data_IF_268998899048
#
_entry.id   IF_268998899048
#
_cell.length_a   1.000
_cell.length_b   1.000
_cell.length_c   1.000
_cell.angle_alpha   90.00
_cell.angle_beta   90.00
_cell.angle_gamma   90.00
#
_symmetry.space_group_name_H-M   'P 1'
#
loop_
_entity.id
_entity.type
_entity.pdbx_description
1 polymer ?
#
# COMPACT_ATOMS: atom_id res chain seq x y z
N UNK A 1 -5.72 -4.47 -7.96
CA UNK A 1 -5.43 -4.34 -6.72
C UNK A 1 -4.39 -3.59 -6.22
N UNK A 2 -4.05 -2.62 -6.05
CA UNK A 2 -2.90 -2.22 -5.54
C UNK A 2 -1.71 -2.63 -4.42
N UNK A 3 -2.87 -2.83 -3.47
CA UNK A 3 -2.68 -3.80 -2.17
C UNK A 3 -1.81 -4.95 -2.58
N UNK A 4 -1.93 -5.50 -3.76
CA UNK A 4 -1.47 -6.94 -4.54
C UNK A 4 0.35 -6.42 -4.74
N UNK A 5 0.27 -5.44 -5.30
CA UNK A 5 1.51 -5.03 -6.24
C UNK A 5 2.55 -4.84 -5.12
N UNK A 6 1.99 -4.12 -4.15
CA UNK A 6 3.04 -3.76 -2.76
C UNK A 6 3.51 -4.93 -1.98
N UNK A 7 2.51 -5.88 -2.01
CA UNK A 7 2.96 -7.45 -1.19
C UNK A 7 3.73 -7.99 -1.95
N UNK A 8 3.79 -8.12 -3.55
CA UNK A 8 4.14 -8.86 -4.50
C UNK A 8 5.79 -8.39 -4.81
N UNK A 9 5.78 -7.31 -4.83
CA UNK A 9 7.25 -6.15 -4.67
C UNK A 9 7.96 -6.24 -3.44
N UNK A 10 7.82 -6.60 -2.07
CA UNK A 10 8.11 -6.91 -0.91
C UNK A 10 8.39 -5.88 -0.48
N UNK A 11 7.70 -4.52 -0.30
CA UNK A 11 7.87 -3.19 -0.22
C UNK A 11 8.62 -3.02 1.41
N UNK A 12 7.58 -3.91 2.13
CA UNK A 12 7.05 -4.27 3.26
C UNK A 12 8.21 -4.86 4.15
N UNK A 13 9.09 -5.53 3.35
CA UNK A 13 10.11 -6.78 3.67
C UNK A 13 11.40 -5.74 3.92
N UNK A 14 11.87 -4.90 3.80
CA UNK A 14 12.83 -3.94 4.76
C UNK A 14 12.25 -3.49 5.94
N UNK A 15 11.00 -3.58 6.70
CA UNK A 15 10.36 -3.24 8.05
C UNK A 15 10.47 -4.32 8.57
N UNK A 16 10.59 -5.62 7.86
CA UNK A 16 9.76 -7.13 8.77
C UNK A 16 10.84 -7.18 9.98
N UNK A 17 12.34 -6.34 9.93
CA UNK A 17 12.59 -5.97 11.52
C UNK A 17 12.52 -4.86 12.23
N UNK A 18 11.54 -4.20 12.16
CA UNK A 18 10.83 -2.73 12.67
C UNK A 18 9.88 -3.24 13.80
N UNK A 19 10.00 -2.58 14.78
CA UNK A 19 9.06 -2.79 15.80
C UNK A 19 8.10 -1.83 15.80
N UNK A 20 7.88 -1.37 14.76
CA UNK A 20 6.66 -0.11 14.16
C UNK A 20 5.93 -0.91 13.65
N UNK A 21 4.35 -0.95 14.01
CA UNK A 21 3.36 -1.15 13.07
C UNK A 21 3.60 -0.27 11.60
N UNK A 22 3.46 -1.43 10.04
CA UNK A 22 3.68 -0.98 8.99
C UNK A 22 2.51 -1.34 7.96
N UNK A 23 2.45 -0.31 8.03
CA UNK A 23 0.81 0.07 7.21
C UNK A 23 1.30 0.26 5.34
N UNK A 24 0.82 -0.92 4.97
CA UNK A 24 0.67 -0.67 3.02
C UNK A 24 -0.46 0.25 3.31
N UNK A 25 -0.67 1.14 2.18
CA UNK A 25 -1.68 2.13 1.89
C UNK A 25 -0.82 1.97 0.05
N UNK A 26 -2.63 1.64 -0.39
CA UNK A 26 -3.06 1.53 -2.07
C UNK A 26 -3.53 2.64 -2.57
N UNK A 27 -3.15 3.59 -3.46
CA UNK A 27 -3.46 4.92 -3.50
C UNK A 27 -4.24 4.50 -4.91
N UNK A 28 -5.15 4.16 -5.55
CA UNK A 28 -5.67 4.42 -7.16
C UNK A 28 -6.21 5.85 -7.35
N UNK A 29 -5.62 6.53 -8.19
CA UNK A 29 -5.85 8.09 -8.65
C UNK A 29 -5.91 7.85 -10.02
N UNK A 30 -7.68 7.96 -10.02
CA UNK A 30 -7.97 8.42 -12.01
C UNK A 30 -7.68 9.32 -12.35
N UNK A 31 -6.95 9.24 -13.59
CA UNK A 31 -6.46 10.16 -14.86
C UNK A 31 -7.57 10.61 -15.10
N UNK A 32 -8.84 10.58 -15.23
CA UNK A 32 -9.71 11.38 -15.39
C UNK A 32 -10.40 12.76 -14.59
N UNK A 33 -10.53 12.21 -13.73
CA UNK A 33 -10.57 12.98 -12.54
C UNK A 33 -9.50 13.82 -11.81
N UNK A 34 -8.36 13.74 -12.13
CA UNK A 34 -7.00 13.91 -11.25
C UNK A 34 -7.19 13.66 -9.89
N UNK A 35 -7.91 12.67 -9.43
CA UNK A 35 -8.65 12.99 -8.16
C UNK A 35 -8.20 11.38 -7.35
N UNK A 36 -8.11 11.32 -6.04
CA UNK A 36 -7.83 9.91 -5.57
C UNK A 36 -9.40 9.51 -5.93
N UNK A 37 -9.54 8.20 -6.66
CA UNK A 37 -10.47 7.70 -6.63
C UNK A 37 -10.75 6.29 -6.03
N UNK A 38 -9.71 6.14 -5.05
CA UNK A 38 -10.28 5.06 -3.97
C UNK A 38 -9.10 4.46 -3.32
N UNK A 39 -8.56 4.55 -2.56
CA UNK A 39 -7.48 4.06 -1.49
C UNK A 39 -8.05 2.98 -0.70
N UNK A 40 -6.83 1.81 -0.33
CA UNK A 40 -7.01 0.89 0.57
C UNK A 40 -6.52 1.14 1.27
N UNK A 41 -6.58 1.03 3.33
CA UNK A 41 -5.07 1.07 3.84
C UNK A 41 -4.92 -0.92 4.35
N UNK A 42 -3.90 -1.61 4.54
CA UNK A 42 -3.72 -2.94 5.20
C UNK A 42 -2.65 -2.51 6.09
N UNK A 43 -2.79 -3.36 7.31
CA UNK A 43 -1.79 -3.19 8.45
C UNK A 43 -0.77 -4.65 7.97
N UNK A 44 0.51 -4.70 7.66
CA UNK A 44 1.24 -5.40 7.33
C UNK A 44 1.82 -6.20 8.49
N UNK A 45 0.91 -7.40 8.71
CA UNK A 45 1.10 -8.60 10.22
C UNK A 45 1.96 -9.09 9.56
#
# INVERSE_FOLDING_TARGET
NAIAQIKERKYAAAYKNSTKKVFLVGINFSKEERNVENWEMEVWE
#
